data_IF_222858187209
#
_entry.id   IF_222858187209
#
_cell.length_a   1.000
_cell.length_b   1.000
_cell.length_c   1.000
_cell.angle_alpha   90.00
_cell.angle_beta   90.00
_cell.angle_gamma   90.00
#
_symmetry.space_group_name_H-M   'P 1'
#
loop_
_entity.id
_entity.type
_entity.pdbx_description
1 polymer ?
#
# COMPACT_ATOMS: atom_id res chain seq x y z
N UNK A 1 -8.22 46.11 -79.09
CA UNK A 1 -8.13 44.64 -79.82
C UNK A 1 -7.13 43.61 -80.03
N UNK A 2 -7.30 42.17 -79.58
CA UNK A 2 -6.53 41.23 -79.40
C UNK A 2 -4.94 41.36 -79.06
N UNK A 3 -4.80 40.63 -77.19
CA UNK A 3 -4.77 39.12 -77.74
C UNK A 3 -3.13 38.88 -77.36
N UNK A 4 -2.85 37.44 -76.92
CA UNK A 4 -1.99 36.52 -76.49
C UNK A 4 -1.04 36.36 -77.14
N UNK A 5 -0.10 35.14 -76.33
CA UNK A 5 1.22 34.28 -76.93
C UNK A 5 2.58 35.19 -76.28
N UNK A 6 3.05 35.29 -75.16
CA UNK A 6 3.82 35.19 -74.65
C UNK A 6 4.26 34.75 -73.21
N UNK A 7 3.79 33.63 -72.55
CA UNK A 7 3.95 33.42 -70.77
C UNK A 7 3.73 31.70 -71.49
N UNK A 8 4.58 30.60 -72.02
CA UNK A 8 4.58 29.64 -72.21
C UNK A 8 6.05 28.64 -72.13
N UNK A 9 7.16 29.51 -72.10
CA UNK A 9 8.38 28.98 -72.23
C UNK A 9 9.25 29.91 -71.22
N UNK A 10 8.96 29.57 -69.83
CA UNK A 10 9.82 29.63 -68.74
C UNK A 10 8.85 29.02 -67.39
N UNK A 11 8.80 27.93 -67.76
CA UNK A 11 8.47 26.87 -66.77
C UNK A 11 8.70 25.61 -67.29
N UNK A 12 9.79 25.72 -68.01
CA UNK A 12 10.82 24.00 -68.70
C UNK A 12 12.09 23.86 -68.10
N UNK A 13 12.36 24.48 -66.97
CA UNK A 13 13.83 24.16 -66.56
C UNK A 13 13.78 24.59 -65.27
N UNK A 14 13.10 23.66 -64.08
CA UNK A 14 13.34 23.56 -62.47
C UNK A 14 12.73 22.28 -62.32
N UNK A 15 13.07 21.34 -63.25
CA UNK A 15 12.07 19.78 -63.12
C UNK A 15 13.56 18.64 -62.85
N UNK A 16 14.78 19.08 -62.89
CA UNK A 16 15.66 18.22 -62.70
C UNK A 16 16.60 18.81 -61.85
N UNK A 17 16.34 18.28 -60.34
CA UNK A 17 17.40 18.16 -59.19
C UNK A 17 17.25 18.04 -57.86
N UNK A 18 15.52 16.64 -57.87
CA UNK A 18 15.68 15.85 -56.62
C UNK A 18 15.29 14.58 -57.08
N UNK A 19 16.49 13.77 -57.38
CA UNK A 19 16.55 12.70 -57.18
C UNK A 19 17.48 11.91 -56.20
N UNK A 20 16.35 12.77 -54.93
CA UNK A 20 16.64 11.91 -53.50
C UNK A 20 16.65 10.67 -53.73
N UNK A 21 17.90 10.15 -53.63
CA UNK A 21 18.02 8.69 -53.23
C UNK A 21 17.45 7.96 -52.53
N UNK A 22 15.85 7.80 -52.50
CA UNK A 22 15.30 6.91 -51.54
C UNK A 22 16.08 5.83 -51.00
N UNK A 23 17.11 6.16 -49.95
CA UNK A 23 17.76 4.81 -49.59
C UNK A 23 16.93 4.18 -49.04
N UNK A 24 16.29 2.83 -49.53
CA UNK A 24 15.75 1.76 -49.26
C UNK A 24 16.40 1.21 -48.11
N UNK A 25 15.70 1.30 -47.06
CA UNK A 25 16.58 1.23 -45.68
C UNK A 25 16.05 -0.58 -45.89
N UNK A 26 16.65 -1.52 -46.46
CA UNK A 26 16.11 -2.61 -45.57
C UNK A 26 16.45 -3.06 -44.55
N UNK A 27 15.19 -2.94 -43.58
CA UNK A 27 15.48 -3.22 -42.10
C UNK A 27 16.15 -4.46 -41.78
N UNK A 28 17.31 -4.81 -41.22
CA UNK A 28 17.94 -5.78 -41.39
C UNK A 28 17.22 -7.22 -40.77
N UNK A 29 17.24 -8.18 -41.01
CA UNK A 29 16.47 -9.27 -40.94
C UNK A 29 16.50 -8.91 -39.60
N UNK A 30 15.09 -9.56 -38.78
CA UNK A 30 14.84 -9.16 -37.12
C UNK A 30 15.12 -10.97 -37.06
N UNK A 31 16.05 -11.63 -37.00
CA UNK A 31 16.26 -13.40 -36.73
C UNK A 31 15.45 -13.94 -35.62
N UNK A 32 14.85 -14.30 -35.55
CA UNK A 32 14.50 -14.84 -34.09
C UNK A 32 15.61 -15.53 -33.57
N UNK A 33 15.64 -15.36 -32.06
CA UNK A 33 16.56 -16.11 -31.18
C UNK A 33 16.57 -17.51 -31.17
N UNK A 34 17.71 -18.68 -31.35
CA UNK A 34 17.19 -19.63 -31.35
C UNK A 34 18.60 -19.95 -30.44
N UNK A 35 18.01 -20.56 -29.22
CA UNK A 35 18.99 -21.63 -27.63
C UNK A 35 19.70 -22.53 -28.69
N UNK A 36 21.05 -22.58 -29.05
CA UNK A 36 21.80 -23.75 -29.73
C UNK A 36 22.70 -24.50 -28.19
N UNK A 37 22.28 -23.85 -26.99
CA UNK A 37 23.49 -24.30 -25.78
C UNK A 37 22.75 -25.87 -25.68
N UNK A 38 23.73 -26.04 -24.48
CA UNK A 38 22.80 -27.12 -23.48
C UNK A 38 21.66 -27.55 -23.30
N UNK A 39 21.29 -28.77 -23.16
CA UNK A 39 19.54 -28.27 -22.55
C UNK A 39 19.72 -28.37 -21.08
N UNK A 40 18.26 -27.76 -20.98
CA UNK A 40 18.33 -27.71 -19.12
C UNK A 40 17.97 -28.81 -18.23
N UNK A 41 19.01 -28.94 -17.20
CA UNK A 41 19.31 -30.26 -16.72
C UNK A 41 18.85 -29.72 -14.80
N UNK A 42 18.27 -28.69 -14.65
CA UNK A 42 17.66 -28.28 -13.36
C UNK A 42 15.96 -27.82 -13.26
N UNK A 43 15.95 -27.68 -12.64
CA UNK A 43 14.58 -26.62 -12.49
C UNK A 43 14.75 -25.87 -11.28
N UNK A 44 13.89 -24.69 -10.86
CA UNK A 44 14.04 -23.66 -9.72
C UNK A 44 13.91 -23.75 -8.70
N UNK A 45 12.72 -25.20 -8.25
CA UNK A 45 12.58 -26.08 -7.27
C UNK A 45 14.33 -26.72 -6.77
N UNK A 46 14.67 -27.51 -7.90
CA UNK A 46 16.12 -28.27 -7.10
C UNK A 46 17.12 -27.18 -7.16
N UNK A 47 17.35 -25.97 -7.70
CA UNK A 47 18.34 -24.71 -7.74
C UNK A 47 18.38 -24.41 -6.28
N UNK A 48 16.67 -23.71 -5.45
CA UNK A 48 16.48 -23.47 -3.98
C UNK A 48 16.82 -24.48 -3.00
N UNK A 49 16.96 -25.90 -3.49
CA UNK A 49 17.42 -27.06 -2.48
C UNK A 49 19.04 -26.75 -2.80
N UNK A 50 19.47 -26.64 -3.68
CA UNK A 50 21.30 -26.33 -3.75
C UNK A 50 21.64 -25.64 -2.85
N UNK A 51 21.08 -24.54 -3.38
CA UNK A 51 21.65 -23.08 -2.78
C UNK A 51 20.99 -23.49 -1.14
N UNK A 52 20.03 -24.10 -0.52
CA UNK A 52 20.14 -23.95 1.24
C UNK A 52 20.69 -24.23 2.08
N UNK A 53 22.14 -23.90 1.93
CA UNK A 53 23.23 -23.45 2.90
C UNK A 53 23.89 -21.98 2.98
N UNK A 54 22.55 -21.22 1.18
CA UNK A 54 22.95 -20.19 1.43
C UNK A 54 22.52 -19.37 2.38
N UNK A 55 23.25 -17.81 3.00
CA UNK A 55 22.67 -16.85 3.60
C UNK A 55 22.84 -15.17 3.07
N UNK A 56 22.65 -14.28 3.89
CA UNK A 56 22.70 -12.90 3.38
C UNK A 56 24.57 -12.24 3.19
N UNK A 57 25.46 -13.29 4.34
CA UNK A 57 26.19 -12.84 4.13
C UNK A 57 27.59 -13.77 3.24
N UNK A 58 26.98 -15.04 3.60
CA UNK A 58 27.53 -16.20 2.92
C UNK A 58 27.03 -16.31 1.55
N UNK A 59 26.90 -16.84 0.43
CA UNK A 59 26.06 -16.93 -0.73
C UNK A 59 26.96 -18.37 -0.89
N UNK A 60 26.03 -19.24 -1.85
CA UNK A 60 26.02 -20.55 -2.02
C UNK A 60 26.64 -20.00 -3.53
N UNK A 61 28.16 -20.40 -3.96
CA UNK A 61 28.20 -20.55 -5.61
C UNK A 61 27.87 -22.05 -6.31
N UNK A 62 27.25 -21.67 -7.36
CA UNK A 62 27.36 -22.69 -7.79
C UNK A 62 28.46 -22.87 -9.08
N UNK A 63 29.07 -24.21 -8.55
CA UNK A 63 30.25 -24.56 -9.01
C UNK A 63 29.76 -26.10 -10.46
N UNK A 64 28.90 -26.38 -10.46
CA UNK A 64 28.12 -27.54 -11.28
C UNK A 64 27.68 -26.99 -12.29
N UNK A 65 27.98 -27.40 -13.45
CA UNK A 65 27.41 -26.72 -14.87
C UNK A 65 25.63 -27.05 -15.15
N UNK A 66 25.27 -26.47 -14.55
CA UNK A 66 23.56 -26.81 -14.37
C UNK A 66 22.87 -25.18 -15.48
N UNK A 67 22.02 -25.75 -16.08
CA UNK A 67 21.30 -24.96 -17.49
C UNK A 67 20.02 -25.35 -16.67
N UNK A 68 19.53 -24.08 -15.93
CA UNK A 68 17.86 -23.60 -15.87
C UNK A 68 17.08 -23.21 -17.49
N UNK A 69 16.09 -23.56 -17.89
CA UNK A 69 14.87 -23.59 -18.76
C UNK A 69 13.67 -22.45 -17.69
N UNK A 70 13.98 -21.10 -18.39
CA UNK A 70 12.63 -20.81 -17.52
C UNK A 70 11.55 -19.26 -18.18
N UNK A 71 10.91 -18.90 -17.80
CA UNK A 71 9.86 -17.63 -18.90
C UNK A 71 10.38 -16.66 -17.80
N UNK A 72 10.45 -15.24 -18.33
CA UNK A 72 10.51 -14.14 -17.82
C UNK A 72 8.79 -13.73 -17.23
N UNK A 73 8.90 -13.39 -16.12
CA UNK A 73 7.27 -13.34 -15.47
C UNK A 73 7.48 -11.77 -15.35
N UNK A 74 8.49 -11.13 -14.89
CA UNK A 74 8.45 -9.97 -14.61
C UNK A 74 9.96 -9.11 -14.72
N UNK A 75 10.04 -7.91 -14.63
CA UNK A 75 11.03 -7.00 -15.41
C UNK A 75 10.79 -5.52 -14.65
N UNK A 76 12.12 -4.73 -14.90
CA UNK A 76 11.66 -2.77 -14.65
C UNK A 76 11.22 -1.91 -15.44
N UNK A 77 10.43 -2.81 -16.19
CA UNK A 77 9.12 -1.88 -17.21
C UNK A 77 8.72 -0.61 -17.27
N UNK A 78 7.77 -1.04 -15.86
CA UNK A 78 7.30 0.07 -15.12
C UNK A 78 7.83 1.15 -14.13
N UNK A 79 9.02 0.64 -13.68
CA UNK A 79 10.12 1.26 -12.90
C UNK A 79 9.82 0.82 -11.11
N UNK A 80 8.90 -0.19 -11.50
CA UNK A 80 8.24 -0.61 -9.50
C UNK A 80 9.33 -1.70 -9.30
N UNK A 81 9.67 -2.80 -10.63
CA UNK A 81 10.82 -3.38 -10.32
C UNK A 81 12.24 -2.72 -10.75
N UNK A 82 13.03 -2.92 -9.35
CA UNK A 82 14.44 -1.98 -9.72
C UNK A 82 15.53 -3.30 -9.57
N UNK A 83 16.93 -3.01 -11.06
CA UNK A 83 17.74 -3.92 -10.59
C UNK A 83 17.17 -5.93 -10.37
N UNK A 84 15.90 -5.99 -10.86
CA UNK A 84 16.29 -7.22 -10.96
C UNK A 84 14.95 -8.00 -11.86
N UNK A 85 15.08 -9.01 -12.19
CA UNK A 85 14.22 -10.12 -13.29
C UNK A 85 13.66 -11.32 -12.62
N UNK A 86 12.72 -11.56 -13.24
CA UNK A 86 12.01 -12.66 -12.53
C UNK A 86 11.87 -13.99 -13.26
N UNK A 87 12.09 -14.97 -13.13
CA UNK A 87 12.57 -16.14 -13.81
C UNK A 87 11.04 -17.21 -13.11
N UNK A 88 10.31 -17.75 -14.12
CA UNK A 88 9.68 -19.15 -13.40
C UNK A 88 9.72 -19.99 -14.72
N UNK A 89 9.56 -21.24 -13.87
CA UNK A 89 9.39 -22.40 -14.41
C UNK A 89 8.51 -23.25 -13.84
N UNK A 90 8.20 -24.89 -14.28
CA UNK A 90 6.87 -25.21 -14.16
C UNK A 90 6.86 -25.84 -12.31
N UNK A 91 7.91 -25.49 -12.22
CA UNK A 91 8.35 -26.08 -10.11
C UNK A 91 8.07 -24.87 -9.25
N UNK A 92 8.52 -23.62 -9.84
CA UNK A 92 9.19 -22.76 -8.58
C UNK A 92 9.29 -21.03 -9.73
N UNK A 93 9.47 -20.27 -8.75
CA UNK A 93 9.78 -18.98 -9.20
C UNK A 93 11.52 -18.39 -8.36
N UNK A 94 11.77 -17.58 -8.95
CA UNK A 94 13.21 -16.89 -8.55
C UNK A 94 13.73 -15.42 -8.98
N UNK A 95 13.89 -14.43 -8.64
CA UNK A 95 14.71 -13.69 -8.85
C UNK A 95 16.15 -13.11 -8.96
N UNK A 96 16.30 -12.61 -9.91
CA UNK A 96 17.78 -12.47 -10.43
C UNK A 96 17.96 -10.99 -9.65
N UNK A 97 19.25 -10.95 -9.25
CA UNK A 97 19.79 -9.04 -9.16
C UNK A 97 20.55 -9.15 -10.87
N UNK A 98 20.32 -7.84 -11.32
CA UNK A 98 20.96 -7.13 -12.27
C UNK A 98 21.39 -6.27 -12.43
N UNK A 99 22.88 -5.66 -12.14
CA UNK A 99 23.39 -4.19 -12.28
C UNK A 99 23.11 -3.50 -13.79
N UNK A 100 21.66 -3.43 -13.99
CA UNK A 100 21.53 -2.64 -15.80
C UNK A 100 19.56 -2.20 -14.77
N UNK A 101 19.97 -1.16 -15.58
CA UNK A 101 18.15 -0.44 -16.19
C UNK A 101 17.91 -0.94 -17.44
N UNK A 102 16.25 -0.73 -17.65
CA UNK A 102 15.69 -1.17 -18.57
C UNK A 102 15.96 -2.75 -19.33
N UNK A 103 15.99 -3.43 -18.54
CA UNK A 103 16.45 -5.07 -18.62
C UNK A 103 15.10 -5.40 -19.39
N UNK A 104 14.02 -4.61 -19.29
CA UNK A 104 12.67 -5.39 -20.21
C UNK A 104 12.81 -5.00 -21.51
N UNK A 105 13.66 -4.01 -21.86
CA UNK A 105 13.50 -4.35 -23.69
C UNK A 105 14.51 -5.23 -24.17
N UNK A 106 15.40 -5.85 -23.84
CA UNK A 106 15.79 -7.13 -24.02
C UNK A 106 15.54 -8.38 -23.79
N UNK A 107 15.15 -8.40 -22.78
CA UNK A 107 13.90 -9.76 -22.04
C UNK A 107 12.93 -9.54 -21.39
N UNK A 108 11.80 -8.71 -22.35
CA UNK A 108 10.40 -8.72 -22.06
C UNK A 108 9.51 -9.98 -21.38
N UNK A 109 8.23 -9.70 -20.63
CA UNK A 109 7.61 -10.63 -19.96
C UNK A 109 7.45 -11.55 -21.10
N UNK A 110 7.60 -13.02 -20.41
CA UNK A 110 6.66 -14.30 -21.64
C UNK A 110 8.73 -14.95 -22.21
N UNK A 111 9.52 -13.80 -22.39
CA UNK A 111 10.27 -14.29 -23.10
C UNK A 111 10.73 -15.39 -22.59
N UNK A 112 11.38 -16.42 -23.33
CA UNK A 112 11.54 -18.11 -22.42
C UNK A 112 13.16 -17.38 -22.88
N UNK A 113 13.77 -18.17 -21.73
CA UNK A 113 15.57 -18.04 -21.47
C UNK A 113 15.72 -19.31 -20.99
N UNK A 114 17.52 -19.57 -21.14
CA UNK A 114 18.63 -20.55 -20.38
C UNK A 114 19.17 -19.69 -19.69
N UNK A 115 19.41 -19.92 -18.74
CA UNK A 115 20.49 -19.62 -17.88
C UNK A 115 21.41 -20.26 -17.48
N UNK A 116 22.87 -20.43 -17.89
CA UNK A 116 23.97 -20.89 -17.35
C UNK A 116 24.26 -20.93 -15.76
N UNK A 117 23.96 -21.24 -15.11
CA UNK A 117 24.19 -21.02 -13.66
C UNK A 117 25.34 -21.16 -13.27
N UNK A 118 26.31 -21.93 -13.72
CA UNK A 118 28.13 -21.96 -13.68
C UNK A 118 28.60 -20.53 -13.10
N UNK A 119 29.10 -20.16 -11.84
CA UNK A 119 29.82 -19.50 -11.15
C UNK A 119 28.57 -17.89 -10.94
N UNK A 120 27.67 -18.71 -11.06
CA UNK A 120 26.52 -17.63 -10.56
C UNK A 120 26.27 -18.24 -8.98
N UNK A 121 25.56 -17.30 -8.35
CA UNK A 121 25.56 -17.30 -7.08
C UNK A 121 23.81 -17.29 -5.99
N UNK A 122 23.88 -18.08 -5.31
CA UNK A 122 22.47 -17.80 -4.77
C UNK A 122 22.43 -17.27 -3.28
N UNK A 123 22.10 -16.38 -2.75
CA UNK A 123 22.64 -15.55 -1.59
C UNK A 123 20.83 -15.30 -0.96
N UNK A 124 20.60 -14.89 -0.05
CA UNK A 124 19.87 -14.82 0.94
C UNK A 124 19.28 -12.80 1.23
N UNK A 125 18.46 -12.70 0.75
CA UNK A 125 17.88 -11.28 1.07
C UNK A 125 16.32 -11.39 1.71
N UNK A 126 16.19 -10.77 2.96
CA UNK A 126 14.56 -11.02 3.71
C UNK A 126 14.35 -11.96 4.03
N UNK A 127 14.98 -13.26 4.32
CA UNK A 127 14.42 -14.69 4.26
C UNK A 127 14.35 -15.25 3.09
N UNK A 128 14.71 -14.70 2.08
CA UNK A 128 14.75 -15.37 0.70
C UNK A 128 15.31 -14.94 -0.41
N UNK A 129 15.81 -16.59 -0.82
CA UNK A 129 16.73 -16.85 -1.92
C UNK A 129 16.71 -15.90 -3.36
N UNK A 130 17.61 -15.38 -3.64
CA UNK A 130 17.92 -14.94 -5.17
C UNK A 130 19.44 -15.29 -5.87
N UNK A 131 19.23 -15.17 -6.68
CA UNK A 131 20.34 -15.28 -7.74
C UNK A 131 20.85 -14.44 -8.58
N UNK A 132 22.05 -14.34 -8.59
CA UNK A 132 22.84 -13.38 -8.57
C UNK A 132 24.77 -13.62 -8.61
N UNK A 133 25.31 -12.56 -8.90
CA UNK A 133 26.55 -12.90 -9.28
C UNK A 133 27.60 -12.85 -7.38
N UNK A 134 28.32 -13.97 -7.47
CA UNK A 134 29.15 -14.00 -6.03
C UNK A 134 29.49 -12.55 -5.41
N UNK A 135 30.20 -11.85 -6.49
CA UNK A 135 31.44 -11.14 -6.04
C UNK A 135 30.61 -9.41 -6.65
N UNK A 136 29.26 -9.46 -7.24
CA UNK A 136 28.38 -8.19 -7.32
C UNK A 136 27.92 -7.31 -6.30
N UNK A 137 27.56 -5.90 -6.36
CA UNK A 137 27.64 -5.24 -4.99
C UNK A 137 26.05 -5.82 -4.65
N UNK A 138 25.76 -5.90 -3.79
CA UNK A 138 24.45 -6.84 -3.25
C UNK A 138 24.17 -7.69 -4.08
N UNK A 139 25.19 -8.82 -4.69
CA UNK A 139 25.13 -10.03 -5.34
C UNK A 139 24.76 -9.77 -7.14
N UNK A 140 24.32 -8.38 -7.69
CA UNK A 140 23.76 -7.71 -8.90
C UNK A 140 25.09 -8.03 -9.86
N UNK A 141 24.63 -8.88 -10.88
CA UNK A 141 24.98 -9.98 -12.29
C UNK A 141 25.11 -8.83 -12.88
N UNK A 142 26.90 -8.44 -13.11
CA UNK A 142 27.24 -7.66 -13.87
C UNK A 142 26.26 -7.33 -15.40
N UNK A 143 26.30 -6.56 -16.06
CA UNK A 143 25.42 -6.95 -16.98
C UNK A 143 26.11 -7.41 -18.32
N UNK A 144 27.08 -7.35 -18.53
CA UNK A 144 27.78 -8.26 -19.47
C UNK A 144 28.03 -9.88 -19.25
N UNK A 145 27.99 -9.71 -17.56
CA UNK A 145 28.03 -11.38 -17.28
C UNK A 145 26.73 -11.98 -17.62
N UNK A 146 25.82 -11.34 -16.97
CA UNK A 146 24.25 -11.44 -17.21
C UNK A 146 24.07 -11.76 -18.62
N UNK A 147 24.76 -10.90 -19.59
CA UNK A 147 24.07 -11.57 -21.03
C UNK A 147 24.40 -12.42 -21.77
N UNK A 148 26.04 -12.46 -21.30
CA UNK A 148 26.69 -13.95 -21.59
C UNK A 148 26.19 -15.27 -20.66
N UNK A 149 25.25 -15.16 -19.82
CA UNK A 149 24.43 -16.35 -18.86
C UNK A 149 23.20 -16.30 -19.26
N UNK A 150 22.27 -15.39 -19.55
CA UNK A 150 21.48 -15.43 -19.81
C UNK A 150 20.70 -15.34 -21.83
N UNK A 151 20.06 -16.35 -22.14
CA UNK A 151 20.30 -16.90 -23.37
C UNK A 151 18.62 -16.83 -24.22
N UNK A 152 18.19 -15.99 -24.95
CA UNK A 152 16.76 -15.97 -24.90
C UNK A 152 16.78 -17.25 -26.48
N UNK A 153 15.51 -18.02 -26.24
CA UNK A 153 14.76 -18.82 -27.22
C UNK A 153 13.41 -18.56 -27.62
N UNK A 154 13.51 -18.21 -29.18
CA UNK A 154 12.28 -17.79 -29.63
C UNK A 154 12.01 -16.58 -29.33
N UNK A 155 11.23 -15.64 -29.83
CA UNK A 155 10.19 -14.54 -29.66
C UNK A 155 9.78 -14.24 -28.35
N UNK A 156 9.58 -13.28 -27.88
CA UNK A 156 8.68 -13.49 -26.42
C UNK A 156 7.33 -13.41 -26.92
N UNK A 157 6.34 -14.36 -26.16
CA UNK A 157 5.53 -14.76 -26.02
C UNK A 157 4.66 -14.19 -24.32
N UNK A 158 3.77 -13.19 -24.39
CA UNK A 158 3.15 -13.12 -23.21
C UNK A 158 2.31 -14.20 -22.62
N UNK A 159 1.81 -14.93 -23.37
CA UNK A 159 1.12 -16.41 -23.09
C UNK A 159 1.80 -17.07 -22.46
N UNK A 160 3.44 -16.91 -22.38
CA UNK A 160 4.00 -18.12 -21.88
C UNK A 160 4.09 -17.65 -20.08
N UNK A 161 3.73 -16.15 -19.71
CA UNK A 161 3.60 -15.58 -18.71
C UNK A 161 2.03 -15.69 -17.91
N UNK A 162 1.49 -16.66 -17.59
CA UNK A 162 0.02 -16.62 -17.10
C UNK A 162 0.71 -16.75 -15.63
N UNK A 163 -0.43 -15.48 -15.07
CA UNK A 163 -0.70 -15.74 -13.68
C UNK A 163 -1.72 -17.39 -13.05
N UNK A 164 -0.79 -17.36 -11.63
CA UNK A 164 -1.61 -18.32 -10.88
C UNK A 164 -2.82 -17.58 -10.36
N UNK A 165 -4.34 -18.43 -10.69
CA UNK A 165 -5.47 -17.71 -10.28
C UNK A 165 -5.60 -18.14 -8.86
N UNK A 166 -5.82 -16.95 -8.35
CA UNK A 166 -6.26 -17.16 -6.56
C UNK A 166 -7.74 -16.62 -6.43
N UNK A 167 -8.60 -16.79 -5.48
CA UNK A 167 -9.68 -16.60 -4.89
C UNK A 167 -9.81 -16.29 -3.44
N UNK A 168 -8.91 -16.64 -2.72
CA UNK A 168 -8.44 -17.06 -1.46
C UNK A 168 -6.94 -16.74 -1.01
N UNK A 169 -6.66 -15.80 -0.40
CA UNK A 169 -5.14 -15.24 -0.08
C UNK A 169 -4.93 -16.18 0.57
N UNK A 170 -5.18 -17.01 1.34
CA UNK A 170 -5.12 -17.54 2.46
C UNK A 170 -4.11 -18.78 2.19
N UNK A 171 -4.49 -19.18 1.00
CA UNK A 171 -3.96 -20.56 -0.11
C UNK A 171 -2.33 -20.00 -0.36
N UNK A 172 -2.15 -18.98 -0.05
CA UNK A 172 -0.78 -19.34 -0.20
C UNK A 172 0.20 -19.18 1.13
N UNK A 173 -0.26 -19.82 2.33
CA UNK A 173 0.29 -20.21 3.15
C UNK A 173 0.03 -21.93 3.08
N UNK A 174 -0.11 -22.39 2.17
CA UNK A 174 -0.82 -23.85 2.19
C UNK A 174 0.75 -24.47 1.77
N UNK A 175 1.67 -23.53 0.74
CA UNK A 175 2.46 -24.32 0.03
C UNK A 175 3.58 -22.95 -0.04
N UNK A 176 4.39 -21.86 1.20
CA UNK A 176 4.72 -20.89 1.12
C UNK A 176 6.48 -21.20 -0.02
N UNK A 177 7.19 -21.89 -0.06
CA UNK A 177 8.14 -22.10 -1.07
C UNK A 177 7.36 -21.91 -2.41
N UNK A 178 6.13 -22.44 -2.54
CA UNK A 178 5.48 -22.65 -4.06
C UNK A 178 5.22 -21.73 -4.58
N UNK A 179 4.99 -20.57 -4.11
CA UNK A 179 4.27 -19.28 -4.07
C UNK A 179 5.47 -17.86 -3.96
N UNK A 180 6.61 -18.02 -3.23
CA UNK A 180 7.61 -17.08 -3.26
C UNK A 180 8.20 -16.57 -4.85
N UNK A 181 7.97 -15.29 -4.90
CA UNK A 181 8.22 -14.73 -6.12
C UNK A 181 7.37 -15.03 -7.86
N UNK A 182 6.34 -16.21 -7.39
CA UNK A 182 5.69 -17.04 -8.43
C UNK A 182 4.64 -15.41 -9.03
N UNK A 183 4.26 -15.37 -10.40
CA UNK A 183 3.14 -14.52 -10.90
C UNK A 183 1.88 -15.56 -10.39
N UNK A 184 1.50 -13.97 -9.44
CA UNK A 184 -0.42 -15.08 -9.13
C UNK A 184 -1.29 -13.70 -9.57
N UNK A 185 -2.70 -13.52 -9.84
CA UNK A 185 -3.60 -13.02 -9.90
C UNK A 185 -4.62 -13.36 -8.89
N UNK A 186 -4.74 -12.65 -7.80
CA UNK A 186 -5.93 -12.60 -6.42
C UNK A 186 -7.05 -12.00 -7.46
N UNK A 187 -8.30 -12.87 -7.45
CA UNK A 187 -9.41 -12.67 -8.40
C UNK A 187 -10.67 -11.73 -7.12
N UNK A 188 -11.47 -11.30 -7.22
CA UNK A 188 -12.24 -10.71 -6.70
C UNK A 188 -11.78 -9.68 -5.41
N UNK A 189 -10.94 -9.12 -5.50
CA UNK A 189 -9.88 -8.27 -4.31
C UNK A 189 -10.71 -6.85 -4.46
N UNK A 190 -11.03 -5.81 -3.69
CA UNK A 190 -10.81 -4.42 -3.23
C UNK A 190 -9.02 -4.15 -2.52
N UNK A 191 -8.71 -2.74 -3.21
CA UNK A 191 -7.81 -1.99 -2.22
C UNK A 191 -8.52 -1.71 -1.10
N UNK A 192 -8.19 -1.86 0.31
CA UNK A 192 -8.80 -1.02 1.17
C UNK A 192 -9.08 0.45 1.54
N UNK A 193 -8.15 1.10 0.66
CA UNK A 193 -8.17 2.39 0.52
C UNK A 193 -8.61 3.02 -1.32
N UNK A 194 -9.32 1.97 -1.65
CA UNK A 194 -9.50 2.12 -3.42
C UNK A 194 -10.26 2.96 -3.15
N UNK A 195 -9.69 4.43 -4.17
CA UNK A 195 -10.56 5.35 -4.34
C UNK A 195 -9.98 6.90 -3.18
N UNK A 196 -9.13 6.09 -2.60
CA UNK A 196 -8.76 7.62 -1.53
C UNK A 196 -6.93 7.40 -1.92
N UNK A 197 -6.13 6.22 -1.93
CA UNK A 197 -4.98 6.51 -1.84
C UNK A 197 -4.78 6.84 -2.87
N UNK A 198 -3.20 6.65 -3.20
CA UNK A 198 -2.97 6.09 -4.40
C UNK A 198 -1.39 5.51 -4.07
N UNK A 199 -1.03 4.61 -5.58
CA UNK A 199 -0.24 3.61 -5.60
C UNK A 199 1.11 3.71 -4.48
N UNK A 200 1.54 5.07 -4.55
CA UNK A 200 2.77 5.31 -4.02
C UNK A 200 3.08 6.76 -3.69
N UNK A 201 3.35 7.49 -2.52
CA UNK A 201 4.23 9.12 -2.04
C UNK A 201 4.94 9.12 -3.06
N UNK A 202 5.93 10.50 -3.32
CA UNK A 202 6.45 11.65 -3.62
C UNK A 202 7.68 10.61 -4.19
N UNK A 203 7.89 9.81 -2.11
CA UNK A 203 9.08 9.54 -1.87
C UNK A 203 8.86 8.44 -1.61
N UNK A 204 9.71 7.66 -1.80
CA UNK A 204 9.89 5.95 -0.86
C UNK A 204 8.91 5.07 -1.92
N UNK A 205 7.85 4.11 -0.53
CA UNK A 205 7.70 3.46 -0.98
C UNK A 205 5.77 3.28 -0.83
N UNK A 206 4.99 3.11 -1.46
CA UNK A 206 3.62 2.99 -1.00
C UNK A 206 3.11 1.80 -0.33
N UNK A 207 2.63 1.40 0.50
CA UNK A 207 2.32 -0.20 1.02
C UNK A 207 0.59 -0.15 1.55
N UNK A 208 -0.25 -0.50 0.46
CA UNK A 208 -1.49 -0.84 0.43
C UNK A 208 -1.64 -2.18 0.42
N UNK A 209 -2.96 -2.07 0.96
CA UNK A 209 -3.39 -3.81 1.15
C UNK A 209 -4.54 -3.92 0.11
N UNK A 210 -4.58 -5.26 -0.03
CA UNK A 210 -5.63 -5.65 -1.06
C UNK A 210 -6.42 -6.64 0.20
N UNK A 211 -7.79 -6.77 -0.44
CA UNK A 211 -8.31 -7.18 0.66
C UNK A 211 -9.37 -8.59 -0.35
N UNK A 212 -9.62 -9.47 0.34
CA UNK A 212 -10.35 -11.33 -0.18
C UNK A 212 -11.87 -10.91 0.07
N UNK A 213 -12.26 -11.94 -0.61
CA UNK A 213 -13.92 -12.05 -0.28
C UNK A 213 -13.67 -12.73 1.39
N UNK A 214 -12.66 -13.47 1.95
CA UNK A 214 -12.70 -13.80 2.68
C UNK A 214 -12.50 -12.91 4.13
N UNK A 215 -11.46 -11.73 3.61
CA UNK A 215 -11.25 -10.48 4.79
C UNK A 215 -9.70 -11.03 5.25
N UNK A 216 -9.45 -11.83 4.25
CA UNK A 216 -7.96 -11.86 4.04
C UNK A 216 -7.24 -10.52 3.52
N UNK A 217 -6.07 -10.33 4.07
CA UNK A 217 -5.05 -9.06 3.39
C UNK A 217 -4.02 -9.33 2.95
N UNK A 218 -3.84 -8.76 2.08
CA UNK A 218 -2.10 -8.74 1.59
C UNK A 218 -1.87 -7.33 1.05
N UNK A 219 -0.58 -7.17 1.28
CA UNK A 219 0.07 -5.71 1.14
C UNK A 219 0.60 -5.89 -0.46
N UNK A 220 0.19 -4.85 -0.74
CA UNK A 220 0.80 -4.38 -2.48
C UNK A 220 1.83 -2.78 -2.07
N UNK A 221 3.34 -3.45 -2.45
CA UNK A 221 4.00 -2.98 -2.55
C UNK A 221 4.47 -1.50 -3.57
N UNK A 222 5.12 -0.47 -3.90
CA UNK A 222 4.68 0.30 -4.85
C UNK A 222 5.99 1.13 -4.44
N UNK A 223 7.14 1.58 -5.70
CA UNK A 223 7.92 2.46 -5.50
C UNK A 223 7.29 3.45 -5.90
N UNK A 224 8.04 4.58 -5.57
CA UNK A 224 7.43 5.97 -6.33
C UNK A 224 8.01 6.18 -7.61
N UNK A 225 9.39 5.52 -8.04
CA UNK A 225 9.56 5.31 -9.22
C UNK A 225 8.74 4.64 -10.50
N UNK A 226 7.40 3.81 -9.96
CA UNK A 226 6.66 3.45 -10.39
C UNK A 226 6.08 4.39 -11.76
N UNK A 227 5.90 4.31 -13.03
CA UNK A 227 5.15 5.04 -13.94
C UNK A 227 3.45 5.33 -13.14
N UNK A 228 3.26 4.69 -12.52
CA UNK A 228 1.83 4.35 -12.46
C UNK A 228 1.81 4.63 -10.13
N UNK A 229 2.86 5.21 -10.22
CA UNK A 229 3.24 5.70 -8.03
C UNK A 229 1.64 6.58 -7.86
N UNK A 230 1.51 7.53 -9.00
CA UNK A 230 0.92 8.71 -8.81
C UNK A 230 -0.31 8.67 -8.89
N UNK A 231 -0.78 7.16 -9.58
CA UNK A 231 -2.17 7.26 -9.42
C UNK A 231 -3.12 6.60 -8.76
N UNK A 232 -4.49 7.00 -8.71
CA UNK A 232 -5.03 6.61 -7.49
C UNK A 232 -5.73 5.13 -7.54
N UNK A 233 -5.76 4.06 -6.48
CA UNK A 233 -6.32 2.73 -6.23
C UNK A 233 -7.66 2.85 -6.41
N UNK A 234 -7.95 1.99 -7.74
CA UNK A 234 -9.07 1.87 -8.30
C UNK A 234 -10.13 1.05 -7.25
N UNK A 235 -11.84 1.67 -7.41
CA UNK A 235 -12.25 1.95 -6.31
C UNK A 235 -13.13 0.14 -6.83
N UNK A 236 -14.26 -0.55 -5.88
CA UNK A 236 -14.93 -1.27 -6.13
C UNK A 236 -13.86 -2.99 -5.69
N UNK A 237 -14.43 -3.88 -6.99
CA UNK A 237 -13.67 -4.96 -6.40
C UNK A 237 -13.21 -5.82 -7.92
N UNK A 238 -11.96 -6.22 -8.33
CA UNK A 238 -11.50 -6.37 -9.42
C UNK A 238 -10.45 -7.53 -9.09
N UNK A 239 -9.55 -7.54 -10.30
CA UNK A 239 -8.30 -8.72 -10.26
C UNK A 239 -6.83 -7.59 -9.86
N UNK A 240 -6.20 -8.15 -9.06
CA UNK A 240 -4.77 -8.30 -8.96
C UNK A 240 -3.46 -8.82 -9.13
N UNK A 241 -2.94 -8.99 -10.32
CA UNK A 241 -1.96 -9.75 -10.67
C UNK A 241 -0.80 -9.10 -10.10
N UNK A 242 0.28 -9.86 -10.19
CA UNK A 242 1.57 -9.34 -9.42
C UNK A 242 3.12 -10.53 -9.06
N UNK A 243 3.59 -10.19 -9.02
CA UNK A 243 5.11 -11.08 -8.63
C UNK A 243 4.98 -11.43 -6.89
N UNK A 244 4.87 -12.36 -6.77
CA UNK A 244 4.43 -12.42 -4.96
C UNK A 244 5.16 -12.58 -4.18
N UNK A 245 5.99 -11.80 -3.40
CA UNK A 245 7.51 -11.44 -2.60
C UNK A 245 7.45 -11.95 -1.74
N UNK A 246 8.19 -12.62 -0.53
CA UNK A 246 8.15 -12.68 0.56
C UNK A 246 9.14 -11.78 1.31
N UNK A 247 9.20 -11.12 2.24
CA UNK A 247 10.79 -10.44 3.06
C UNK A 247 10.17 -10.56 4.82
N UNK A 248 11.59 -11.10 5.31
CA UNK A 248 11.11 -11.47 6.64
C UNK A 248 10.03 -12.38 7.28
N UNK A 249 9.74 -13.20 6.40
CA UNK A 249 8.43 -14.07 6.38
C UNK A 249 6.80 -12.96 6.23
N UNK A 250 6.66 -12.46 5.79
CA UNK A 250 5.89 -11.34 5.42
C UNK A 250 5.47 -11.47 4.05
N UNK A 251 4.41 -11.77 3.87
CA UNK A 251 3.90 -11.87 2.20
C UNK A 251 3.73 -9.99 1.45
N UNK A 252 4.50 -10.10 0.18
CA UNK A 252 4.05 -8.53 -0.27
C UNK A 252 4.18 -8.67 -1.63
N UNK A 253 3.11 -7.83 -2.47
CA UNK A 253 2.56 -8.39 -3.81
C UNK A 253 3.27 -6.75 -4.68
N UNK A 254 4.11 -7.37 -5.30
CA UNK A 254 5.23 -6.31 -6.25
C UNK A 254 4.20 -6.20 -8.01
N UNK A 255 3.47 -5.35 -7.92
CA UNK A 255 2.90 -5.19 -9.81
C UNK A 255 3.92 -4.77 -10.56
N UNK A 256 3.98 -5.80 -11.81
CA UNK A 256 4.76 -5.40 -12.35
C UNK A 256 4.29 -3.83 -13.63
N UNK A 257 3.44 -3.93 -13.61
CA UNK A 257 2.30 -2.40 -14.53
C UNK A 257 1.34 -2.29 -13.78
N UNK A 258 0.77 -0.52 -14.40
CA UNK A 258 -0.67 -0.79 -14.17
C UNK A 258 -1.82 -1.55 -14.45
N UNK A 259 -1.00 -2.38 -15.18
CA UNK A 259 -2.55 -3.10 -16.86
C UNK A 259 -2.55 -4.64 -15.73
N UNK A 260 -1.91 -4.55 -14.50
CA UNK A 260 -1.81 -5.79 -13.49
C UNK A 260 -3.02 -5.21 -12.64
N UNK A 261 -3.55 -4.32 -12.31
CA UNK A 261 -4.81 -3.55 -11.92
C UNK A 261 -6.10 -3.92 -13.08
N UNK A 262 -6.76 -4.91 -13.03
CA UNK A 262 -7.65 -4.75 -14.04
C UNK A 262 -8.97 -5.27 -13.65
N UNK A 263 -10.27 -4.80 -14.45
CA UNK A 263 -11.74 -5.37 -13.87
C UNK A 263 -12.31 -4.93 -12.82
N UNK A 264 -11.80 -3.47 -12.15
CA UNK A 264 -12.17 -3.68 -11.55
C UNK A 264 -13.41 -2.65 -11.89
N UNK A 265 -14.69 -3.30 -10.73
CA UNK A 265 -16.36 -3.14 -10.83
C UNK A 265 -16.65 -2.94 -9.75
N UNK A 266 -17.75 -2.44 -9.90
CA UNK A 266 -18.39 -1.50 -8.91
C UNK A 266 -18.02 -0.26 -8.79
N UNK A 267 -18.80 0.40 -8.29
CA UNK A 267 -18.63 1.68 -7.79
C UNK A 267 -18.21 1.36 -6.52
N UNK A 268 -16.92 2.57 -5.98
CA UNK A 268 -16.52 2.31 -4.84
C UNK A 268 -17.35 1.93 -3.74
N UNK A 269 -17.42 0.71 -3.27
CA UNK A 269 -17.82 0.79 -2.03
C UNK A 269 -17.49 2.07 -0.59
N UNK A 270 -17.86 3.01 -1.47
CA UNK A 270 -17.96 4.52 -0.74
C UNK A 270 -19.01 3.65 -0.03
N UNK A 271 -19.19 3.76 1.59
CA UNK A 271 -20.01 4.35 2.52
C UNK A 271 -19.94 5.72 1.93
N UNK A 272 -20.76 6.38 1.11
CA UNK A 272 -21.24 6.87 0.57
C UNK A 272 -20.15 8.60 0.51
N UNK A 273 -18.77 8.61 0.14
CA UNK A 273 -18.35 9.50 -0.10
C UNK A 273 -18.23 10.06 -1.42
N UNK A 274 -19.34 11.26 -2.01
CA UNK A 274 -19.18 11.99 -2.67
C UNK A 274 -18.34 12.76 -2.30
N UNK A 275 -17.81 13.17 -2.70
CA UNK A 275 -16.91 14.30 -2.70
C UNK A 275 -16.71 15.26 -1.42
N UNK A 276 -16.98 14.82 -0.20
CA UNK A 276 -16.49 16.01 1.07
C UNK A 276 -15.20 16.27 0.96
N UNK A 277 -14.63 17.26 1.49
CA UNK A 277 -13.53 18.17 1.91
C UNK A 277 -13.57 17.67 3.21
N UNK A 278 -12.49 16.87 3.26
CA UNK A 278 -12.38 16.41 4.75
C UNK A 278 -11.77 17.26 5.75
N UNK A 279 -12.59 18.01 6.97
CA UNK A 279 -13.20 19.04 7.50
C UNK A 279 -12.49 18.10 8.81
N UNK A 280 -11.65 19.45 9.39
CA UNK A 280 -11.25 19.12 10.81
C UNK A 280 -12.43 19.50 11.89
N UNK A 281 -12.91 18.61 12.49
CA UNK A 281 -14.09 18.54 13.45
C UNK A 281 -13.45 19.07 15.16
N UNK A 282 -12.11 18.79 15.18
CA UNK A 282 -11.47 19.26 16.10
C UNK A 282 -9.72 19.03 16.12
N UNK A 283 -9.17 20.07 16.50
CA UNK A 283 -8.19 20.21 16.83
C UNK A 283 -7.67 20.65 17.74
N UNK A 284 -7.23 20.33 18.86
CA UNK A 284 -6.69 19.98 19.80
C UNK A 284 -5.33 20.09 20.31
N UNK A 285 -4.75 20.81 20.18
CA UNK A 285 -2.90 20.52 20.60
C UNK A 285 -2.97 20.65 22.13
N UNK A 286 -3.14 21.18 22.81
CA UNK A 286 -3.43 21.16 24.04
C UNK A 286 -2.34 22.09 24.28
N UNK A 287 -1.99 23.64 23.33
CA UNK A 287 -0.67 24.09 23.61
C UNK A 287 -0.83 25.32 24.57
N UNK A 288 0.37 26.06 24.70
CA UNK A 288 0.76 27.18 25.76
C UNK A 288 -0.67 28.21 25.80
N UNK A 289 -1.06 28.51 24.60
CA UNK A 289 -2.10 29.68 25.03
C UNK A 289 -3.80 28.99 25.08
N UNK A 290 -4.11 27.71 24.40
CA UNK A 290 -4.87 26.54 24.39
C UNK A 290 -5.24 26.26 26.00
N UNK A 291 -4.00 25.70 26.77
CA UNK A 291 -4.45 25.06 27.61
C UNK A 291 -5.05 23.90 27.95
N UNK A 292 -6.11 23.31 28.37
CA UNK A 292 -7.18 22.40 28.11
C UNK A 292 -8.09 22.84 27.37
N UNK A 293 -8.25 23.44 26.47
CA UNK A 293 -9.05 24.13 25.18
C UNK A 293 -10.41 24.44 25.21
N UNK A 294 -10.98 23.32 24.68
CA UNK A 294 -12.59 23.41 24.75
C UNK A 294 -13.09 21.81 25.27
N UNK A 295 -11.95 21.46 26.17
CA UNK A 295 -12.35 20.61 27.63
C UNK A 295 -12.69 20.24 28.75
N UNK A 296 -13.79 19.55 28.67
CA UNK A 296 -14.11 19.53 30.40
C UNK A 296 -13.53 18.68 30.68
N UNK A 297 -13.51 18.66 32.73
CA UNK A 297 -12.94 17.69 33.14
C UNK A 297 -14.49 16.93 34.10
N UNK A 298 -14.18 15.70 33.75
CA UNK A 298 -15.67 14.92 34.98
C UNK A 298 -14.72 13.83 35.88
N UNK A 299 -14.35 15.04 36.85
CA UNK A 299 -13.71 14.01 38.01
C UNK A 299 -15.33 12.83 39.08
N UNK A 300 -14.75 12.21 39.06
CA UNK A 300 -15.77 10.79 39.87
C UNK A 300 -15.01 10.32 40.89
N UNK A 301 -13.29 10.43 40.87
CA UNK A 301 -12.96 10.36 42.44
C UNK A 301 -11.74 11.34 42.37
N UNK A 302 -11.76 12.00 43.13
CA UNK A 302 -10.40 13.05 43.39
C UNK A 302 -9.65 12.28 44.65
N UNK A 303 -8.17 12.14 44.27
CA UNK A 303 -7.46 11.60 45.16
C UNK A 303 -7.01 12.67 46.07
N UNK A 304 -6.73 11.83 47.41
CA UNK A 304 -6.56 12.35 48.65
C UNK A 304 -5.32 12.99 48.56
N UNK A 305 -5.59 14.38 48.95
CA UNK A 305 -4.76 15.43 49.12
C UNK A 305 -4.41 16.33 47.81
N UNK A 306 -5.28 15.77 46.85
CA UNK A 306 -5.28 16.64 45.94
C UNK A 306 -6.68 17.54 45.66
N UNK A 307 -7.26 18.02 44.67
CA UNK A 307 -7.87 19.22 43.88
C UNK A 307 -8.67 18.63 42.29
N UNK A 308 -7.47 17.78 42.00
CA UNK A 308 -7.74 17.60 40.70
C UNK A 308 -6.82 16.41 39.72
N UNK A 309 -7.42 15.59 38.98
CA UNK A 309 -6.47 14.77 38.38
C UNK A 309 -6.02 15.19 37.42
N UNK A 310 -6.73 15.95 36.25
CA UNK A 310 -6.50 16.03 35.21
C UNK A 310 -6.14 17.85 35.30
N UNK A 311 -4.81 17.61 34.57
CA UNK A 311 -4.06 19.15 34.23
C UNK A 311 -3.50 19.76 32.79
N UNK A 312 -3.66 20.97 32.65
CA UNK A 312 -2.65 21.22 31.65
C UNK A 312 -1.17 21.29 32.42
N UNK A 313 -0.06 21.01 31.80
CA UNK A 313 1.14 21.04 31.90
C UNK A 313 1.92 21.19 30.75
N UNK A 314 3.55 21.19 31.32
CA UNK A 314 4.66 21.69 30.19
C UNK A 314 5.77 20.74 30.53
N UNK A 315 6.70 20.42 29.32
CA UNK A 315 7.85 20.49 29.88
C UNK A 315 9.01 20.46 28.78
N UNK A 316 9.96 21.46 28.71
CA UNK A 316 10.79 22.01 27.42
C UNK A 316 10.21 21.85 26.51
N UNK A 317 9.02 23.40 26.84
CA UNK A 317 8.31 23.81 25.89
C UNK A 317 7.40 23.18 24.72
N UNK A 318 7.02 21.78 24.89
CA UNK A 318 6.27 20.60 25.15
C UNK A 318 4.92 21.07 25.97
N UNK A 319 3.94 21.33 25.35
CA UNK A 319 2.47 21.09 26.60
C UNK A 319 1.74 19.86 26.02
N UNK A 320 0.71 19.68 27.09
CA UNK A 320 0.03 18.74 27.02
C UNK A 320 -1.29 18.91 28.33
N UNK A 321 -2.28 18.20 28.39
CA UNK A 321 -2.99 17.36 29.31
C UNK A 321 -2.48 16.25 30.06
N UNK A 322 -2.38 16.01 31.48
CA UNK A 322 -1.98 15.16 31.78
C UNK A 322 -2.91 14.66 33.63
N UNK A 323 -2.99 13.79 33.51
CA UNK A 323 -3.58 13.03 34.39
C UNK A 323 -2.47 12.61 35.32
N UNK A 324 -2.77 12.48 36.83
CA UNK A 324 -2.04 11.56 37.97
C UNK A 324 -2.85 11.81 39.24
N UNK A 325 -3.02 10.36 40.20
CA UNK A 325 -3.12 10.03 41.35
C UNK A 325 -2.19 10.42 42.27
N UNK A 326 -0.49 10.29 41.65
CA UNK A 326 0.15 9.95 42.70
C UNK A 326 0.74 11.02 43.18
N UNK A 327 0.15 11.52 44.94
CA UNK A 327 -0.01 12.74 45.70
C UNK A 327 0.90 12.49 46.73
N UNK A 328 1.89 13.26 47.17
CA UNK A 328 2.26 13.65 48.36
C UNK A 328 4.06 11.84 48.40
N UNK A 329 3.94 11.65 47.22
CA UNK A 329 4.83 10.48 47.34
C UNK A 329 4.05 8.82 47.59
N UNK A 330 2.91 8.99 47.41
CA UNK A 330 1.78 7.73 47.30
C UNK A 330 0.49 7.88 46.21
N UNK A 331 0.45 6.40 46.11
CA UNK A 331 -0.35 6.58 44.75
C UNK A 331 -1.93 6.25 45.27
N UNK A 332 -3.10 7.01 45.05
CA UNK A 332 -4.20 7.48 45.78
C UNK A 332 -5.01 6.40 44.59
N UNK A 333 -6.52 6.23 45.20
CA UNK A 333 -7.58 6.13 44.26
C UNK A 333 -8.03 6.98 43.70
N UNK A 334 -8.06 7.24 42.44
CA UNK A 334 -9.18 8.32 41.58
C UNK A 334 -9.85 7.90 40.04
N UNK A 335 -10.26 8.27 39.85
CA UNK A 335 -11.44 8.04 38.73
C UNK A 335 -11.68 9.72 38.13
N UNK A 336 -11.03 9.83 37.08
CA UNK A 336 -11.85 10.93 36.13
C UNK A 336 -11.50 10.78 35.02
N UNK A 337 -12.26 11.74 34.36
CA UNK A 337 -12.38 11.95 32.62
C UNK A 337 -12.01 13.38 31.91
N UNK A 338 -11.40 13.31 30.82
CA UNK A 338 -10.91 14.45 30.45
C UNK A 338 -12.05 14.74 29.01
N UNK A 339 -12.90 15.25 29.17
CA UNK A 339 -14.11 15.08 28.19
C UNK A 339 -14.14 16.02 27.08
N UNK A 340 -14.03 15.60 25.68
CA UNK A 340 -14.47 16.34 24.17
C UNK A 340 -15.06 17.58 25.15
N UNK A 341 -15.49 18.62 23.75
CA UNK A 341 -16.76 19.20 23.33
C UNK A 341 -17.51 18.40 22.81
N UNK A 342 -18.93 18.89 22.72
CA UNK A 342 -19.78 18.60 21.83
C UNK A 342 -19.73 18.49 20.58
N UNK A 343 -19.18 16.90 20.06
CA UNK A 343 -18.86 16.65 18.18
C UNK A 343 -20.58 16.84 17.48
N UNK A 344 -20.83 17.48 16.90
CA UNK A 344 -21.84 17.27 15.85
C UNK A 344 -21.39 16.46 14.94
N UNK A 345 -21.96 15.35 14.55
CA UNK A 345 -21.31 14.23 13.07
C UNK A 345 -22.61 14.19 12.41
N UNK A 346 -23.25 15.10 12.44
CA UNK A 346 -24.82 15.44 11.76
C UNK A 346 -23.90 15.60 10.23
N UNK A 347 -24.44 14.40 9.43
CA UNK A 347 -24.41 14.55 7.94
C UNK A 347 -22.29 14.32 7.54
N UNK A 348 -21.78 13.81 8.74
CA UNK A 348 -20.36 13.41 8.83
C UNK A 348 -20.06 11.72 8.53
N UNK A 349 -19.25 11.42 7.90
CA UNK A 349 -18.79 10.51 7.38
C UNK A 349 -17.39 10.09 7.78
N UNK A 350 -16.83 8.67 7.76
CA UNK A 350 -14.74 8.69 8.16
C UNK A 350 -14.68 9.55 9.15
N UNK A 351 -15.44 9.50 10.18
CA UNK A 351 -15.21 10.23 11.19
C UNK A 351 -13.66 9.81 11.95
N UNK A 352 -12.60 10.18 12.00
CA UNK A 352 -11.20 9.25 12.69
C UNK A 352 -10.82 10.32 13.74
N UNK A 353 -10.55 9.64 14.60
CA UNK A 353 -9.80 10.35 15.76
C UNK A 353 -8.39 10.04 16.01
N UNK A 354 -7.44 10.54 16.09
CA UNK A 354 -6.21 10.82 16.43
C UNK A 354 -5.66 11.28 18.00
N UNK A 355 -4.23 11.14 18.32
CA UNK A 355 -4.06 11.35 19.54
C UNK A 355 -2.80 11.49 19.72
N UNK A 356 -1.58 12.09 19.73
CA UNK A 356 -0.05 11.30 20.77
C UNK A 356 -0.28 11.21 22.25
N UNK A 357 -0.24 10.41 22.85
CA UNK A 357 0.23 9.84 24.28
C UNK A 357 1.38 8.98 24.77
N UNK A 358 1.79 9.56 25.54
CA UNK A 358 2.72 8.83 26.75
C UNK A 358 2.10 8.28 28.38
N UNK A 359 2.14 6.68 28.63
CA UNK A 359 2.06 6.86 30.05
C UNK A 359 3.62 6.27 30.61
N UNK A 360 3.39 6.90 32.20
CA UNK A 360 4.38 6.61 32.94
C UNK A 360 4.35 5.37 33.73
N UNK A 361 5.16 4.26 33.77
CA UNK A 361 4.85 3.85 34.92
C UNK A 361 6.06 3.45 36.12
N UNK A 362 6.08 3.18 37.05
CA UNK A 362 6.98 2.81 37.82
C UNK A 362 7.01 1.45 38.48
N UNK A 363 6.12 0.38 38.50
CA UNK A 363 5.98 -0.84 38.42
C UNK A 363 6.11 -1.72 37.18
N UNK A 364 5.94 -3.25 37.52
CA UNK A 364 5.82 -4.09 36.57
C UNK A 364 4.97 -4.33 35.56
N UNK A 365 3.74 -4.00 35.68
CA UNK A 365 1.91 -4.01 35.60
C UNK A 365 1.99 -2.84 34.76
N UNK A 366 1.49 -3.01 33.62
CA UNK A 366 1.02 -1.53 32.73
C UNK A 366 -0.23 -0.86 33.30
N UNK A 367 -0.99 -1.65 34.16
CA UNK A 367 -2.36 -1.36 34.21
C UNK A 367 -3.08 -0.67 32.67
N UNK A 368 -2.91 -0.80 31.88
CA UNK A 368 -3.50 -0.23 30.58
C UNK A 368 -4.80 -0.25 30.54
N UNK A 369 -5.74 -1.14 31.59
CA UNK A 369 -7.24 -1.20 31.68
C UNK A 369 -7.20 0.03 32.51
N UNK A 370 -6.84 1.09 32.82
CA UNK A 370 -6.76 1.86 33.83
C UNK A 370 -6.93 3.70 32.69
N UNK A 371 -6.10 3.48 31.50
CA UNK A 371 -6.40 4.56 30.54
C UNK A 371 -7.41 3.64 29.68
N UNK A 372 -8.10 4.57 29.33
CA UNK A 372 -9.61 4.13 28.43
C UNK A 372 -9.67 5.14 27.32
N UNK A 373 -10.09 5.21 26.03
CA UNK A 373 -10.81 6.14 25.51
C UNK A 373 -12.76 6.07 25.55
N UNK A 374 -13.38 6.90 25.67
CA UNK A 374 -14.58 6.57 25.57
C UNK A 374 -15.50 7.17 25.14
N UNK A 375 -16.30 6.95 24.16
CA UNK A 375 -17.60 7.66 23.50
C UNK A 375 -18.94 8.00 24.37
N UNK A 376 -19.48 9.23 24.66
CA UNK A 376 -21.01 8.93 24.66
C UNK A 376 -21.87 9.85 23.86
N UNK A 377 -23.07 9.55 23.27
CA UNK A 377 -24.12 10.23 22.51
C UNK A 377 -24.26 11.22 23.52
N UNK A 378 -24.78 12.15 22.98
CA UNK A 378 -25.70 13.64 24.03
C UNK A 378 -26.85 13.09 23.92
N UNK A 379 -26.91 13.31 25.76
CA UNK A 379 -28.43 13.02 26.10
C UNK A 379 -27.96 11.62 27.09
N UNK A 380 -27.22 10.84 26.38
CA UNK A 380 -27.09 9.42 26.87
C UNK A 380 -26.02 9.79 28.30
N UNK A 381 -26.30 8.58 29.86
CA UNK A 381 -25.74 9.15 30.87
C UNK A 381 -24.84 7.76 31.01
N UNK A 382 -24.39 6.99 29.64
CA UNK A 382 -23.73 5.90 29.01
C UNK A 382 -22.24 5.91 28.44
N UNK A 383 -21.38 5.89 29.26
CA UNK A 383 -20.03 6.05 28.67
C UNK A 383 -19.70 4.78 27.71
N UNK A 384 -19.42 4.20 26.41
CA UNK A 384 -18.90 3.19 25.77
C UNK A 384 -17.42 3.10 25.36
N UNK A 385 -16.60 2.18 25.60
CA UNK A 385 -15.36 1.69 25.29
C UNK A 385 -15.21 1.86 24.07
N UNK A 386 -14.17 2.30 23.77
CA UNK A 386 -13.52 2.52 22.22
C UNK A 386 -11.23 2.04 22.46
N UNK A 387 -11.32 0.94 21.41
CA UNK A 387 -9.82 0.69 21.39
C UNK A 387 -8.95 1.51 21.30
N UNK A 388 -8.19 2.16 22.04
CA UNK A 388 -6.59 2.25 21.55
C UNK A 388 -5.88 1.67 20.81
N UNK A 389 -5.59 1.83 19.63
CA UNK A 389 -4.58 1.07 19.21
C UNK A 389 -3.21 0.63 19.84
N UNK A 390 -2.59 1.76 19.84
CA UNK A 390 -1.18 1.48 20.48
C UNK A 390 -0.90 2.37 21.49
N UNK A 391 -0.20 1.94 22.50
CA UNK A 391 0.14 1.95 24.04
C UNK A 391 1.76 2.28 23.90
N UNK A 392 2.40 3.25 24.85
CA UNK A 392 3.69 3.36 25.08
C UNK A 392 4.11 2.39 25.66
N UNK A 393 5.85 1.58 26.14
CA UNK A 393 6.09 1.00 26.80
C UNK A 393 5.82 1.21 28.13
N UNK A 394 5.38 2.48 28.52
CA UNK A 394 5.97 3.15 30.03
C UNK A 394 7.05 3.36 30.39
N UNK A 395 8.23 3.25 29.80
CA UNK A 395 9.38 3.42 30.10
C UNK A 395 10.38 4.21 29.54
N UNK A 396 9.59 5.30 28.73
CA UNK A 396 10.15 6.53 29.05
C UNK A 396 9.20 8.02 28.45
N UNK A 397 9.69 9.01 28.34
CA UNK A 397 8.63 10.17 27.94
C UNK A 397 8.02 10.90 26.96
N UNK A 398 8.60 9.60 26.06
CA UNK A 398 8.32 9.59 24.30
C UNK A 398 6.85 9.55 24.27
N UNK A 399 6.25 10.65 23.29
CA UNK A 399 4.89 10.45 23.23
C UNK A 399 4.38 9.61 21.74
N UNK A 400 4.41 8.80 21.45
CA UNK A 400 3.75 7.78 20.62
C UNK A 400 2.04 8.23 19.56
N UNK A 401 1.81 7.92 18.81
CA UNK A 401 0.92 7.95 17.97
C UNK A 401 -0.07 7.10 18.50
N UNK A 402 -1.86 6.91 18.75
CA UNK A 402 -2.95 6.36 18.76
C UNK A 402 -2.89 5.50 17.76
N UNK A 403 -2.65 6.03 16.54
CA UNK A 403 -3.31 5.27 15.39
C UNK A 403 -4.45 5.74 15.09
N UNK A 404 -5.45 5.33 14.01
CA UNK A 404 -6.38 5.38 13.70
C UNK A 404 -7.67 5.32 14.28
N UNK A 405 -8.42 5.81 15.05
CA UNK A 405 -9.35 5.28 15.80
C UNK A 405 -10.85 6.07 15.06
N UNK A 406 -11.27 4.53 14.60
CA UNK A 406 -12.55 4.93 13.81
C UNK A 406 -14.09 5.07 14.88
N UNK A 407 -14.73 6.17 14.42
CA UNK A 407 -15.69 6.86 15.48
C UNK A 407 -16.82 6.84 14.72
N UNK A 408 -16.67 6.37 13.23
CA UNK A 408 -18.21 6.05 12.29
C UNK A 408 -18.87 5.73 12.10
N UNK A 409 -19.27 4.97 12.99
CA UNK A 409 -20.29 4.03 13.84
C UNK A 409 -21.21 5.30 14.70
N UNK A 410 -20.87 6.81 15.13
CA UNK A 410 -21.03 7.92 15.41
C UNK A 410 -21.59 8.59 14.52
N UNK A 411 -21.38 8.93 13.06
CA UNK A 411 -21.70 9.70 11.95
C UNK A 411 -23.24 9.62 11.94
N UNK A 412 -23.93 10.78 11.88
CA UNK A 412 -25.14 11.32 12.14
C UNK A 412 -25.58 11.76 13.69
N UNK A 413 -24.64 11.70 14.50
CA UNK A 413 -24.97 11.92 16.36
C UNK A 413 -23.94 13.13 16.50
N UNK A 414 -24.95 13.78 17.76
CA UNK A 414 -24.13 14.58 18.58
C UNK A 414 -23.22 13.85 19.54
N UNK A 415 -21.62 13.80 20.05
CA UNK A 415 -21.35 12.53 20.81
C UNK A 415 -20.47 13.82 21.65
N UNK A 416 -19.49 12.82 22.47
CA UNK A 416 -18.30 13.29 23.48
C UNK A 416 -17.72 12.00 23.35
N UNK A 417 -16.17 12.23 23.22
CA UNK A 417 -15.28 11.11 23.89
C UNK A 417 -14.40 11.95 24.98
N UNK A 418 -14.02 10.54 25.70
CA UNK A 418 -13.10 11.12 26.81
C UNK A 418 -11.89 10.16 27.13
N UNK A 419 -10.87 10.69 27.64
CA UNK A 419 -9.83 10.54 28.25
C UNK A 419 -10.08 9.75 29.45
N UNK A 420 -10.37 8.54 29.74
CA UNK A 420 -10.94 8.20 30.95
C UNK A 420 -9.54 7.98 31.40
N UNK A 421 -9.26 7.92 32.94
CA UNK A 421 -8.12 7.70 33.37
C UNK A 421 -8.95 7.19 34.88
N UNK A 422 -8.41 6.07 35.87
CA UNK A 422 -8.30 5.44 36.91
C UNK A 422 -7.00 5.15 37.63
N UNK A 423 -7.32 5.41 38.70
CA UNK A 423 -5.96 4.87 39.81
C UNK A 423 -6.61 4.44 41.10
N UNK A 424 -5.58 3.41 41.43
CA UNK A 424 -5.76 3.12 42.66
C UNK A 424 -4.16 2.99 43.49
N UNK A 425 -4.52 2.77 45.20
CA UNK A 425 -3.74 2.67 45.81
C UNK A 425 -1.95 1.70 45.59
N UNK A 426 -2.40 0.47 44.46
CA UNK A 426 -1.55 -0.18 43.70
C UNK A 426 -0.71 0.44 42.75
N UNK A 427 -1.82 1.34 41.82
CA UNK A 427 -1.15 1.93 40.82
C UNK A 427 -1.50 3.11 40.88
N UNK A 428 -1.16 4.57 40.34
CA UNK A 428 -1.30 5.74 39.83
C UNK A 428 -0.17 5.89 38.90
N UNK A 429 -1.00 5.60 37.22
CA UNK A 429 -0.01 6.11 36.19
C UNK A 429 0.21 7.42 35.98
N UNK A 430 0.93 7.97 35.38
CA UNK A 430 1.29 9.42 34.84
C UNK A 430 0.88 8.90 33.58
N UNK A 431 -0.65 9.59 33.04
CA UNK A 431 -0.55 9.32 31.55
C UNK A 431 -0.85 10.94 30.88
N UNK A 432 -0.05 11.22 29.85
CA UNK A 432 0.15 12.12 29.33
C UNK A 432 -0.36 12.34 27.68
N UNK A 433 -1.26 13.63 27.52
CA UNK A 433 -1.98 13.41 25.87
C UNK A 433 -1.82 14.84 25.37
N UNK A 434 -1.40 14.74 23.85
CA UNK A 434 -1.70 15.96 23.16
C UNK A 434 -1.90 15.89 21.85
N UNK A 435 -1.86 17.09 21.02
CA UNK A 435 -2.36 16.82 19.38
C UNK A 435 -3.56 16.10 19.08
N UNK A 436 -4.67 15.95 19.74
CA UNK A 436 -5.89 15.96 19.95
C UNK A 436 -6.55 16.30 18.43
N UNK A 437 -6.95 15.11 17.21
CA UNK A 437 -7.31 15.51 16.19
C UNK A 437 -8.37 14.62 15.81
N UNK A 438 -9.98 15.39 15.56
CA UNK A 438 -11.03 14.41 14.18
C UNK A 438 -11.23 15.20 13.18
N UNK A 439 -10.88 14.35 12.13
CA UNK A 439 -11.44 14.68 11.15
C UNK A 439 -12.70 13.57 10.57
N UNK A 440 -13.29 14.41 9.83
CA UNK A 440 -15.13 13.64 9.12
C UNK A 440 -14.77 14.25 7.56
N UNK A 441 -15.67 13.90 7.05
CA UNK A 441 -16.07 14.43 5.49
C UNK A 441 -17.70 14.73 5.86
N UNK A 442 -17.59 15.65 4.99
CA UNK A 442 -18.46 16.37 4.70
C UNK A 442 -19.47 15.13 3.96
N UNK A 443 -20.78 14.52 4.78
CA UNK A 443 -21.88 14.01 3.65
C UNK A 443 -22.67 14.90 3.17
N UNK A 444 -23.11 14.71 1.92
CA UNK A 444 -23.72 14.95 0.89
C UNK A 444 -25.17 14.80 1.06
N UNK A 445 -25.61 16.34 1.35
CA UNK A 445 -27.01 16.42 1.95
C UNK A 445 -28.15 16.12 0.58
N UNK A 446 -29.17 15.21 0.40
CA UNK A 446 -29.77 15.49 -0.58
C UNK A 446 -31.15 16.27 -0.02
N UNK A 447 -31.41 17.43 -0.31
CA UNK A 447 -32.44 17.86 0.36
C UNK A 447 -33.38 17.57 -0.90
N UNK A 448 -34.67 17.28 -0.25
CA UNK A 448 -35.89 16.56 -1.61
C UNK A 448 -36.01 18.37 -2.72
N UNK A 449 -36.80 17.75 -4.04
CA UNK A 449 -37.00 18.58 -4.84
C UNK A 449 -37.02 18.19 -6.47
N UNK A 450 -38.42 17.18 -6.47
CA UNK A 450 -39.18 18.21 -7.29
C UNK A 450 -39.84 17.23 -7.68
N UNK A 451 -40.91 16.54 -7.35
CA UNK A 451 -42.03 16.11 -8.00
C UNK A 451 -42.17 16.06 -9.63
N UNK A 452 -42.09 14.80 -10.49
CA UNK A 452 -41.77 14.72 -11.52
C UNK A 452 -42.88 13.70 -12.35
N UNK A 453 -44.36 14.18 -12.10
CA UNK A 453 -45.63 13.67 -12.73
C UNK A 453 -45.16 13.16 -14.23
N UNK A 454 -44.97 12.24 -15.00
CA UNK A 454 -44.76 11.92 -15.67
C UNK A 454 -45.10 10.49 -16.76
N UNK A 455 -45.99 9.30 -16.09
CA UNK A 455 -46.69 8.34 -16.46
C UNK A 455 -47.54 8.65 -17.39
N UNK A 456 -47.81 8.89 -18.83
CA UNK A 456 -48.89 9.04 -19.64
C UNK A 456 -48.59 7.49 -20.29
N UNK A 457 -50.37 6.70 -19.72
CA UNK A 457 -50.59 5.54 -19.90
C UNK A 457 -50.53 5.26 -21.68
N UNK A 458 -49.63 4.23 -22.46
CA UNK A 458 -50.57 4.18 -23.90
C UNK A 458 -51.69 3.09 -24.25
N UNK A 459 -52.78 4.06 -24.20
CA UNK A 459 -54.12 2.92 -24.67
C UNK A 459 -53.63 2.24 -25.87
N UNK A 460 -54.90 1.52 -25.87
CA UNK A 460 -54.18 0.11 -27.13
C UNK A 460 -55.66 0.69 -28.32
N UNK A 461 -55.17 0.95 -29.57
CA UNK A 461 -56.16 1.08 -30.80
C UNK A 461 -56.89 -0.38 -30.70
N UNK A 462 -58.11 -0.20 -30.78
CA UNK A 462 -59.32 -1.07 -31.23
C UNK A 462 -58.85 -1.38 -32.86
N UNK A 463 -58.91 -2.72 -33.05
CA UNK A 463 -59.08 -3.46 -34.33
C UNK A 463 -60.69 -3.84 -34.46
N UNK A 464 -61.05 -3.57 -35.12
CA UNK A 464 -62.15 -4.18 -35.74
C UNK A 464 -62.06 -4.75 -36.93
N UNK A 465 -62.58 -6.61 -36.59
CA UNK A 465 -63.22 -7.25 -37.74
C UNK A 465 -63.36 -8.74 -36.88
#
# INVERSE_FOLDING_TARGET
MKLLNKFSLLLLSASFAFTACERDYDAPPLSEPEYTGPAANTTIAELRELGASATQDVPFVIAGDFVLKATVTGNDESGNIYKKIYFQDETSAIEMEVDQNSVYNYYPVGQVVYVNLKGLSISVYGDEQQLGHPDGYLYRTPWETFQEVVSKDGWANPENAKPTVIDDISTVNTNVDGYKFKLVQFTNVSFANGGKNIFAPESGYGEENIVDSHGNTLMVRTSNYADFAGQTLPAGRGNVTGILGRFNGTWQLTLRSINDVADFTGESTGDGEQGGETETILDEPFDQAGGIGSFTIEDILLPQGSTYVWSAANYNEKYYMQASAFVNGANQNSESRLVSPALDLTNRQNIILTFDHVFRNFGTDTHLNDLKLEVREQGGNSWEEVAIPNYSTGEDNVFIPSGEIDLSNYGGKTIQFAFHYKSSTENALRWQIQNVKVTATSGGGSQGGNTGDGGTPIEPIPTNN
#
